data_IF_198905510688
#
_entry.id   IF_198905510688
#
_cell.length_a   1.000
_cell.length_b   1.000
_cell.length_c   1.000
_cell.angle_alpha   90.00
_cell.angle_beta   90.00
_cell.angle_gamma   90.00
#
_symmetry.space_group_name_H-M   'P 1'
#
loop_
_entity.id
_entity.type
_entity.pdbx_description
1 polymer ?
#
# COMPACT_ATOMS: atom_id res chain seq x y z
N UNK A 1 -4.46 13.74 -23.52
CA UNK A 1 -4.48 13.35 -22.08
C UNK A 1 -3.08 13.06 -21.72
N UNK A 2 -2.66 13.27 -20.54
CA UNK A 2 -1.23 13.41 -19.97
C UNK A 2 -1.66 11.73 -19.63
N UNK A 3 -0.76 11.45 -20.41
CA UNK A 3 -0.14 9.57 -20.07
C UNK A 3 0.45 9.63 -18.66
N UNK A 4 0.36 9.53 -17.57
CA UNK A 4 0.43 9.21 -16.45
C UNK A 4 1.89 8.07 -16.56
N UNK A 5 3.01 8.60 -16.18
CA UNK A 5 4.15 7.28 -16.18
C UNK A 5 3.51 6.05 -15.43
N UNK A 6 3.49 5.41 -15.45
CA UNK A 6 3.11 4.12 -14.77
C UNK A 6 3.47 4.10 -13.43
N UNK A 7 4.82 4.43 -13.36
CA UNK A 7 5.20 4.31 -12.01
C UNK A 7 5.00 5.46 -10.75
N UNK A 8 4.69 6.09 -11.32
CA UNK A 8 3.50 7.28 -11.20
C UNK A 8 1.85 7.38 -10.29
N UNK A 9 1.25 6.12 -11.75
CA UNK A 9 0.60 5.64 -11.51
C UNK A 9 0.04 4.64 -10.04
N UNK A 10 1.55 3.95 -10.49
CA UNK A 10 1.28 2.50 -8.83
C UNK A 10 1.14 3.42 -7.79
N UNK A 11 2.60 4.12 -7.47
CA UNK A 11 2.43 4.97 -6.53
C UNK A 11 1.51 5.76 -5.73
N UNK A 12 0.82 6.30 -6.46
CA UNK A 12 -0.42 7.07 -6.22
C UNK A 12 -1.54 6.42 -5.46
N UNK A 13 -1.60 4.99 -6.39
CA UNK A 13 -2.79 4.15 -6.22
C UNK A 13 -2.33 3.35 -4.99
N UNK A 14 -1.00 3.32 -4.67
CA UNK A 14 -0.28 2.62 -3.21
C UNK A 14 -1.17 3.26 -1.88
N UNK A 15 -0.73 4.68 -2.15
CA UNK A 15 -1.06 5.67 -1.71
C UNK A 15 -2.52 5.65 -0.97
N UNK A 16 -3.18 5.64 -2.27
CA UNK A 16 -4.69 6.16 -1.79
C UNK A 16 -4.81 4.42 -0.96
N UNK A 17 -4.98 3.83 -1.69
CA UNK A 17 -5.47 1.96 -0.97
C UNK A 17 -4.79 2.17 0.47
N UNK A 18 -3.64 2.48 0.72
CA UNK A 18 -3.33 2.80 2.43
C UNK A 18 -3.97 4.15 3.14
N UNK A 19 -4.36 5.00 2.80
CA UNK A 19 -5.19 5.75 2.84
C UNK A 19 -6.94 5.49 3.22
N UNK A 20 -6.85 4.49 2.23
CA UNK A 20 -8.29 4.45 2.56
C UNK A 20 -8.65 3.22 3.94
N UNK A 21 -7.89 2.48 3.84
CA UNK A 21 -7.46 1.81 4.96
C UNK A 21 -7.69 2.29 6.11
N UNK A 22 -6.30 3.28 6.22
CA UNK A 22 -6.40 4.15 7.88
C UNK A 22 -8.20 4.78 8.05
N UNK A 23 -8.15 5.62 7.03
CA UNK A 23 -9.53 6.26 6.72
C UNK A 23 -10.77 5.32 7.74
N UNK A 24 -10.90 4.01 7.27
CA UNK A 24 -11.99 2.88 7.40
C UNK A 24 -11.78 2.69 8.66
N UNK A 25 -10.35 2.08 9.08
CA UNK A 25 -9.98 1.57 10.23
C UNK A 25 -9.55 0.40 9.90
N UNK A 26 -8.22 0.07 10.03
CA UNK A 26 -7.54 -0.98 9.33
C UNK A 26 -8.03 -2.83 10.39
N UNK A 27 -8.58 -2.33 11.40
CA UNK A 27 -9.22 -3.91 11.95
C UNK A 27 -10.35 -4.21 11.19
N UNK A 28 -10.66 -3.58 10.80
CA UNK A 28 -12.38 -3.70 9.82
C UNK A 28 -12.04 -3.75 8.55
N UNK A 29 -10.95 -3.46 7.86
CA UNK A 29 -10.85 -3.51 6.40
C UNK A 29 -11.11 -4.57 5.69
N UNK A 30 -12.07 -4.32 4.69
CA UNK A 30 -12.89 -4.86 3.87
C UNK A 30 -11.98 -6.09 3.08
N UNK A 31 -12.74 -7.62 2.48
CA UNK A 31 -11.70 -8.38 1.64
C UNK A 31 -11.63 -7.41 0.59
N UNK A 32 -12.13 -6.53 -0.18
CA UNK A 32 -11.91 -5.88 -1.33
C UNK A 32 -10.89 -5.08 -1.30
N UNK A 33 -10.79 -4.28 -0.05
CA UNK A 33 -9.80 -2.89 0.05
C UNK A 33 -7.90 -3.88 0.75
N UNK A 34 -8.95 -5.04 1.33
CA UNK A 34 -7.41 -6.04 1.53
C UNK A 34 -6.66 -6.46 0.20
N UNK A 35 -7.30 -6.99 -0.96
CA UNK A 35 -7.09 -7.08 -2.62
C UNK A 35 -6.98 -6.28 -3.04
N UNK A 36 -7.30 -4.99 -3.08
CA UNK A 36 -6.62 -3.36 -3.42
C UNK A 36 -5.16 -3.16 -2.90
N UNK A 37 -4.65 -3.59 -1.85
CA UNK A 37 -3.53 -3.10 -1.20
C UNK A 37 -2.64 -4.49 -1.89
N UNK A 38 -3.23 -5.53 -1.63
CA UNK A 38 -2.58 -6.80 -2.61
C UNK A 38 -2.22 -6.71 -3.64
N UNK A 39 -3.16 -5.98 -4.60
CA UNK A 39 -2.81 -5.52 -5.84
C UNK A 39 -1.90 -4.56 -6.34
N UNK A 40 -1.92 -3.45 -5.59
CA UNK A 40 -1.01 -2.69 -5.34
C UNK A 40 0.71 -2.69 -5.20
N UNK A 41 0.50 -3.72 -4.15
CA UNK A 41 1.59 -4.57 -4.19
C UNK A 41 2.21 -4.92 -5.32
N UNK A 42 1.77 -6.21 -5.77
CA UNK A 42 1.64 -6.16 -7.29
C UNK A 42 2.02 -5.49 -8.59
N UNK A 43 1.42 -4.39 -8.66
CA UNK A 43 2.01 -3.04 -9.90
C UNK A 43 3.15 -2.41 -9.34
N UNK A 44 3.65 -1.83 -8.16
CA UNK A 44 4.42 -1.46 -7.95
C UNK A 44 5.94 -2.58 -7.65
N UNK A 45 5.79 -4.15 -7.73
CA UNK A 45 6.77 -4.63 -8.61
C UNK A 45 6.80 -4.72 -9.62
N UNK A 46 5.89 -4.57 -10.28
CA UNK A 46 6.10 -4.77 -11.78
C UNK A 46 6.64 -3.25 -12.45
N UNK A 47 6.46 -2.72 -11.56
CA UNK A 47 7.14 -1.15 -12.38
C UNK A 47 8.30 -1.25 -11.48
N UNK A 48 9.22 -2.16 -10.98
CA UNK A 48 10.47 -2.20 -10.17
C UNK A 48 10.93 -1.37 -8.82
N UNK A 49 9.83 -1.11 -8.28
CA UNK A 49 9.86 -0.31 -6.88
C UNK A 49 9.46 -1.68 -5.95
N UNK A 50 10.68 -2.71 -6.12
CA UNK A 50 10.52 -3.71 -5.22
C UNK A 50 10.56 -3.63 -3.86
N UNK A 51 11.11 -2.78 -3.02
CA UNK A 51 11.09 -2.51 -1.68
C UNK A 51 9.45 -1.65 -1.19
N UNK A 52 9.25 -0.89 -2.07
CA UNK A 52 8.12 -0.54 -1.80
C UNK A 52 6.79 -1.82 -1.58
N UNK A 53 6.87 -2.48 -2.80
CA UNK A 53 5.78 -3.86 -2.79
C UNK A 53 6.06 -4.37 -1.48
N UNK A 54 7.08 -4.78 -1.07
CA UNK A 54 7.55 -6.07 -0.24
C UNK A 54 6.92 -5.26 1.26
N UNK A 55 6.97 -3.78 1.35
CA UNK A 55 6.29 -3.34 2.69
C UNK A 55 4.60 -2.87 2.55
N UNK A 56 4.05 -3.05 1.03
CA UNK A 56 2.29 -3.02 1.21
C UNK A 56 2.18 -4.11 0.86
N UNK A 57 2.57 -5.42 0.55
CA UNK A 57 2.84 -7.01 0.73
C UNK A 57 2.32 -7.46 2.32
N UNK A 58 3.35 -6.69 3.27
CA UNK A 58 3.91 -7.12 4.51
C UNK A 58 2.21 -6.28 5.34
N UNK A 59 1.80 -5.46 4.89
CA UNK A 59 0.87 -5.03 5.21
C UNK A 59 -0.57 -5.95 4.75
N UNK A 60 -0.85 -6.29 3.73
CA UNK A 60 -2.04 -7.18 3.23
C UNK A 60 -1.98 -8.34 4.21
N UNK A 61 -0.69 -8.75 4.17
CA UNK A 61 -0.57 -9.94 5.22
C UNK A 61 -0.91 -9.52 6.75
N UNK A 62 -0.71 -8.50 7.43
CA UNK A 62 -0.87 -8.29 8.55
C UNK A 62 -2.08 -7.81 8.73
N UNK A 63 -2.70 -7.09 7.58
CA UNK A 63 -4.70 -7.37 7.88
C UNK A 63 -5.45 -8.51 7.75
N UNK A 64 -4.89 -9.48 7.47
CA UNK A 64 -5.15 -10.92 7.46
C UNK A 64 -5.10 -11.12 8.80
N UNK A 65 -4.45 -10.52 9.62
CA UNK A 65 -3.73 -11.19 11.37
C UNK A 65 -4.35 -10.67 12.24
N UNK A 66 -4.76 -11.50 13.50
CA UNK A 66 -5.49 -11.40 14.31
C UNK A 66 -4.74 -10.57 15.73
N UNK A 67 -3.78 -9.49 14.88
CA UNK A 67 -2.91 -8.48 15.56
C UNK A 67 -3.26 -7.20 14.88
N UNK A 68 -3.82 -6.58 15.63
CA UNK A 68 -4.21 -4.88 15.66
C UNK A 68 -2.97 -3.93 15.61
N UNK A 69 -2.06 -4.36 16.41
CA UNK A 69 -1.12 -3.24 16.77
C UNK A 69 0.29 -3.81 15.45
N UNK A 70 0.44 -5.51 15.08
CA UNK A 70 1.67 -4.85 13.74
C UNK A 70 0.41 -4.63 12.61
N UNK A 71 -0.74 -4.64 12.42
CA UNK A 71 -1.95 -4.23 11.56
C UNK A 71 -1.60 -2.63 10.94
N UNK A 72 -1.60 -1.82 12.33
CA UNK A 72 -0.86 -0.51 12.72
C UNK A 72 0.46 -0.16 12.22
N UNK A 73 1.49 -1.14 12.68
CA UNK A 73 3.07 -1.04 12.34
C UNK A 73 3.35 -1.18 10.99
N UNK A 74 2.49 -1.84 10.38
CA UNK A 74 2.72 -2.63 8.92
C UNK A 74 2.43 -1.17 7.93
N UNK A 75 1.08 -0.50 8.58
CA UNK A 75 0.40 0.54 8.07
C UNK A 75 1.64 1.70 7.84
N UNK A 76 1.82 1.60 8.88
CA UNK A 76 2.70 3.23 9.04
C UNK A 76 4.20 2.85 8.43
N UNK A 77 4.39 1.70 8.33
CA UNK A 77 6.01 1.48 7.64
C UNK A 77 5.66 1.39 6.16
N UNK A 78 4.47 0.86 5.65
CA UNK A 78 4.23 1.00 4.26
C UNK A 78 3.76 2.49 3.97
N UNK A 79 3.09 3.15 4.55
CA UNK A 79 3.04 4.82 4.16
C UNK A 79 4.11 5.49 4.11
N UNK A 80 4.91 5.60 5.12
CA UNK A 80 6.08 6.31 5.19
C UNK A 80 7.17 5.85 3.73
N UNK A 81 6.91 4.80 3.89
CA UNK A 81 8.22 4.52 2.66
C UNK A 81 7.54 5.13 1.05
N UNK A 82 6.22 4.66 1.08
CA UNK A 82 5.26 5.16 -0.22
C UNK A 82 5.03 7.02 -0.38
N UNK A 83 5.12 7.61 0.68
CA UNK A 83 5.38 9.31 0.61
C UNK A 83 6.70 9.32 0.28
N UNK A 84 7.84 8.73 1.30
CA UNK A 84 8.88 9.06 0.77
C UNK A 84 9.29 8.92 -0.62
N UNK A 85 9.00 7.88 -1.27
CA UNK A 85 9.29 7.29 -2.07
C UNK A 85 8.33 8.25 -3.85
N UNK A 86 7.46 8.56 -3.02
CA UNK A 86 6.71 10.29 -4.01
C UNK A 86 7.49 11.31 -4.29
N UNK A 87 7.93 11.61 -2.95
CA UNK A 87 8.18 13.07 -2.59
C UNK A 87 10.09 12.52 -3.22
N UNK A 88 10.57 11.32 -3.23
CA UNK A 88 11.67 11.48 -3.97
C UNK A 88 11.40 11.34 -5.65
N UNK A 89 10.23 11.07 -6.38
CA UNK A 89 10.63 10.60 -8.17
C UNK A 89 10.49 11.94 -8.57
#
# INVERSE_FOLDING_TARGET
PDVRDPLSHALDEALAACADAAHRGLARTSPGLRERIARAGKDLEANGLRTAAETVNALAAALTADDPHRAVRAWATAHIRLLTTAELR
#
